data_IF_655140180420
#
_entry.id   IF_655140180420
#
_cell.length_a   1.000
_cell.length_b   1.000
_cell.length_c   1.000
_cell.angle_alpha   90.00
_cell.angle_beta   90.00
_cell.angle_gamma   90.00
#
_symmetry.space_group_name_H-M   'P 1'
#
loop_
_entity.id
_entity.type
_entity.pdbx_description
1 polymer ?
#
# COMPACT_ATOMS: atom_id res chain seq x y z
N UNK A 1 6.40 -3.81 -2.99
CA UNK A 1 5.79 -3.58 -1.69
C UNK A 1 4.32 -2.82 -2.00
N UNK A 2 3.76 -3.44 -1.47
CA UNK A 2 1.94 -2.75 -1.21
C UNK A 2 1.61 -1.84 -0.25
N UNK A 3 0.68 -1.01 -1.18
CA UNK A 3 0.00 0.19 -0.05
C UNK A 3 -1.06 0.37 0.40
N UNK A 4 -1.47 0.49 1.21
CA UNK A 4 -3.36 0.98 1.62
C UNK A 4 -3.55 2.53 1.91
N UNK A 5 -3.91 2.56 0.76
CA UNK A 5 -3.74 4.42 0.91
C UNK A 5 -5.50 4.23 1.61
N UNK A 6 -5.82 5.10 2.83
CA UNK A 6 -6.72 5.31 3.11
C UNK A 6 -7.57 7.08 2.41
N UNK A 7 -8.35 7.09 1.86
CA UNK A 7 -8.53 8.38 1.39
C UNK A 7 -9.09 9.08 2.26
N UNK A 8 -10.04 8.52 3.18
CA UNK A 8 -10.88 8.90 4.39
C UNK A 8 -10.05 9.78 5.29
N UNK A 9 -9.53 8.72 5.68
CA UNK A 9 -8.74 9.30 7.08
C UNK A 9 -7.22 9.60 7.04
N UNK A 10 -7.10 9.52 5.51
CA UNK A 10 -5.46 10.17 4.70
C UNK A 10 -4.39 9.35 4.96
N UNK A 11 -4.18 8.32 5.49
CA UNK A 11 -2.91 6.93 6.17
C UNK A 11 -3.05 6.22 4.58
N UNK A 12 -1.44 6.29 4.72
CA UNK A 12 -0.66 5.16 4.20
C UNK A 12 -0.54 3.60 5.04
N UNK A 13 -0.40 2.80 4.67
CA UNK A 13 -0.01 1.60 5.24
C UNK A 13 0.97 0.37 4.12
N UNK A 14 1.96 0.36 4.63
CA UNK A 14 2.97 -0.85 3.78
C UNK A 14 2.24 -2.12 4.17
N UNK A 15 2.59 -2.90 3.28
CA UNK A 15 2.94 -4.56 3.24
C UNK A 15 3.50 -4.88 2.85
N UNK A 16 4.62 -6.36 3.17
CA UNK A 16 4.95 -6.96 2.07
C UNK A 16 4.08 -7.92 1.24
N UNK A 17 3.16 -8.56 1.17
CA UNK A 17 2.19 -9.18 0.58
C UNK A 17 0.78 -8.52 -0.12
N UNK A 18 0.77 -8.40 -1.29
CA UNK A 18 -0.92 -8.21 -1.55
C UNK A 18 -2.13 -8.83 -1.09
N UNK A 19 -1.69 -10.06 -0.54
CA UNK A 19 -3.22 -10.35 0.49
C UNK A 19 -3.32 -9.88 1.75
N UNK A 20 -2.13 -9.72 2.17
CA UNK A 20 -1.97 -8.89 3.50
C UNK A 20 -2.36 -7.50 3.45
N UNK A 21 -2.20 -6.73 2.62
CA UNK A 21 -2.88 -5.38 2.47
C UNK A 21 -4.20 -5.21 2.49
N UNK A 22 -4.84 -5.97 1.30
CA UNK A 22 -6.21 -6.01 0.80
C UNK A 22 -7.32 -6.68 2.08
N UNK A 23 -6.58 -7.40 2.82
CA UNK A 23 -7.46 -8.20 3.97
C UNK A 23 -7.16 -7.16 5.04
N UNK A 24 -6.09 -6.09 5.09
CA UNK A 24 -6.49 -5.04 6.28
C UNK A 24 -6.96 -4.47 5.73
N UNK A 25 -7.42 -3.91 4.43
CA UNK A 25 -8.23 -2.96 3.90
C UNK A 25 -9.59 -3.16 3.98
N UNK A 26 -9.80 -5.03 3.63
CA UNK A 26 -11.34 -5.46 4.32
C UNK A 26 -11.45 -5.08 5.34
N UNK A 27 -10.72 -5.44 6.36
CA UNK A 27 -11.01 -5.33 8.05
C UNK A 27 -11.21 -3.70 8.20
N UNK A 28 -10.98 -2.71 7.42
CA UNK A 28 -11.03 -1.71 8.02
C UNK A 28 -12.63 -1.13 7.38
N UNK A 29 -13.06 -1.84 6.19
CA UNK A 29 -15.02 -2.06 5.58
C UNK A 29 -15.86 -2.88 7.01
N UNK A 30 -14.97 -3.20 7.74
CA UNK A 30 -15.94 -4.32 8.92
C UNK A 30 -16.10 -5.87 8.03
N UNK A 31 -15.29 -6.04 6.80
CA UNK A 31 -15.47 -7.19 6.19
C UNK A 31 -14.70 -8.13 6.59
N UNK A 32 -15.05 -8.82 6.81
CA UNK A 32 -14.43 -10.50 7.35
C UNK A 32 -14.19 -11.13 6.32
N UNK A 33 -13.25 -11.72 5.61
CA UNK A 33 -12.96 -12.36 4.77
C UNK A 33 -12.45 -14.10 5.14
N UNK A 34 -13.81 -14.65 4.42
CA UNK A 34 -13.69 -16.13 5.39
C UNK A 34 -12.22 -16.68 4.83
N UNK A 35 -11.66 -18.11 5.90
CA UNK A 35 -11.22 -18.56 5.35
C UNK A 35 -11.31 -19.78 3.72
N UNK A 36 -10.13 -19.07 2.97
CA UNK A 36 -10.35 -19.85 1.83
C UNK A 36 -11.18 -18.94 0.40
N UNK A 37 -11.46 -17.74 0.90
CA UNK A 37 -11.55 -16.41 -0.29
C UNK A 37 -10.58 -15.93 -0.18
N UNK A 38 -10.64 -15.56 -2.15
CA UNK A 38 -9.49 -14.92 -2.23
C UNK A 38 -9.96 -13.36 -2.01
N UNK A 39 -9.33 -12.63 -1.10
CA UNK A 39 -9.28 -11.08 -0.71
C UNK A 39 -9.59 -10.34 -1.76
N UNK A 40 -8.67 -10.02 -3.11
CA UNK A 40 -8.47 -9.68 -3.74
C UNK A 40 -9.56 -9.35 -4.93
N UNK A 41 -10.26 -10.55 -4.75
CA UNK A 41 -11.83 -10.66 -5.02
C UNK A 41 -12.32 -9.76 -4.56
N UNK A 42 -13.03 -10.32 -3.51
CA UNK A 42 -13.89 -9.51 -2.51
C UNK A 42 -13.49 -8.34 -2.08
N UNK A 43 -12.38 -7.79 -2.10
CA UNK A 43 -11.46 -6.71 -2.40
C UNK A 43 -12.46 -5.92 -3.09
N UNK A 44 -11.87 -6.06 -4.55
CA UNK A 44 -12.30 -5.49 -5.76
C UNK A 44 -13.65 -5.57 -6.25
N UNK A 45 -14.58 -6.13 -5.31
CA UNK A 45 -15.95 -6.04 -5.24
C UNK A 45 -16.55 -5.27 -4.67
N UNK A 46 -15.72 -4.73 -3.18
CA UNK A 46 -16.44 -3.80 -2.27
C UNK A 46 -16.02 -3.09 -2.22
N UNK A 47 -14.79 -2.55 -2.85
CA UNK A 47 -13.92 -1.19 -3.04
C UNK A 47 -14.72 -0.15 -2.83
N UNK A 48 -15.69 0.31 -2.75
CA UNK A 48 -16.53 2.26 -3.20
C UNK A 48 -15.25 3.45 -3.30
N UNK A 49 -14.25 2.79 -3.62
CA UNK A 49 -13.05 3.61 -4.02
C UNK A 49 -12.33 4.79 -2.59
N UNK A 50 -13.15 4.06 -1.63
CA UNK A 50 -12.25 4.42 -0.37
C UNK A 50 -10.91 3.90 -0.18
N UNK A 51 -10.29 2.97 -0.75
CA UNK A 51 -8.78 2.39 -0.73
C UNK A 51 -8.40 2.38 -2.13
N UNK A 52 -6.90 2.27 -2.02
CA UNK A 52 -6.15 2.11 -3.09
C UNK A 52 -5.31 1.14 -2.76
N UNK A 53 -5.30 -0.10 -3.30
CA UNK A 53 -4.14 -1.22 -2.83
C UNK A 53 -2.99 -0.80 -4.28
N UNK A 54 -1.77 -0.08 -4.23
CA UNK A 54 -0.85 0.53 -5.14
C UNK A 54 0.10 -0.65 -4.73
N UNK A 55 1.12 -1.27 -6.17
CA UNK A 55 2.08 -1.29 -5.65
C UNK A 55 3.05 0.10 -6.20
N UNK A 56 3.54 0.92 -5.26
CA UNK A 56 4.37 2.24 -5.58
C UNK A 56 5.72 2.03 -6.01
N UNK A 57 6.08 0.48 -5.78
CA UNK A 57 7.62 0.69 -5.89
C UNK A 57 8.37 1.49 -6.89
N UNK A 58 7.52 1.26 -8.34
CA UNK A 58 8.29 2.48 -9.33
C UNK A 58 7.71 3.73 -9.38
N UNK A 59 6.78 3.90 -8.52
CA UNK A 59 6.47 5.39 -8.27
C UNK A 59 7.75 6.40 -7.86
N UNK A 60 8.40 5.58 -6.54
CA UNK A 60 8.90 6.23 -5.72
C UNK A 60 10.21 6.77 -6.19
N UNK A 61 10.89 5.19 -7.36
CA UNK A 61 12.20 5.63 -8.20
C UNK A 61 11.23 6.89 -9.60
N UNK A 62 10.15 6.89 -9.39
CA UNK A 62 10.28 8.57 -10.30
C UNK A 62 10.20 9.89 -9.48
N UNK A 63 9.52 9.70 -8.49
CA UNK A 63 9.75 11.03 -7.84
C UNK A 63 11.66 11.08 -7.30
N UNK A 64 12.16 10.14 -7.27
CA UNK A 64 13.85 10.44 -6.34
C UNK A 64 14.20 11.15 -8.01
N UNK A 65 13.43 11.38 -8.85
CA UNK A 65 14.53 12.10 -10.04
C UNK A 65 13.70 13.58 -10.03
N UNK A 66 12.42 13.72 -9.19
CA UNK A 66 11.86 15.27 -9.39
C UNK A 66 12.83 16.22 -8.84
N UNK A 67 12.67 17.28 -9.27
CA UNK A 67 13.40 18.46 -9.17
C UNK A 67 13.13 19.12 -7.67
N UNK A 68 12.07 18.67 -6.80
CA UNK A 68 11.78 18.65 -5.77
C UNK A 68 12.41 18.29 -4.93
N UNK A 69 13.43 18.81 -4.16
CA UNK A 69 14.63 18.22 -2.56
C UNK A 69 13.45 17.50 -1.52
N UNK A 70 12.75 17.73 -1.18
CA UNK A 70 11.70 17.49 -0.09
C UNK A 70 11.29 15.68 -0.61
N UNK A 71 10.86 15.95 -2.08
CA UNK A 71 10.13 15.12 -3.39
C UNK A 71 11.66 14.31 -2.73
N UNK A 72 12.48 14.15 -3.07
CA UNK A 72 13.89 12.90 -3.46
C UNK A 72 13.97 13.32 -2.00
N UNK A 73 14.07 13.43 -0.86
CA UNK A 73 14.36 13.23 0.41
C UNK A 73 13.14 11.77 1.38
N UNK A 74 11.67 12.43 0.62
CA UNK A 74 10.77 11.45 1.20
C UNK A 74 11.15 10.16 0.14
N UNK A 75 12.03 10.11 -1.51
CA UNK A 75 11.83 8.36 -1.95
C UNK A 75 13.27 7.77 -1.50
N UNK A 76 14.12 8.32 -0.96
CA UNK A 76 14.97 8.17 0.04
C UNK A 76 14.88 7.89 1.28
N UNK A 77 14.02 8.61 2.08
CA UNK A 77 14.25 7.96 2.98
C UNK A 77 12.98 6.32 3.06
N UNK A 78 12.15 6.45 2.14
CA UNK A 78 11.25 5.18 1.98
C UNK A 78 12.28 4.10 1.24
N UNK A 79 13.07 4.64 0.35
CA UNK A 79 13.68 3.27 -0.03
C UNK A 79 14.40 2.69 0.76
N UNK A 80 15.07 3.70 1.77
CA UNK A 80 15.81 3.25 2.91
C UNK A 80 15.18 2.07 4.17
N UNK A 81 13.73 2.39 3.82
CA UNK A 81 12.68 1.37 4.97
C UNK A 81 12.07 0.43 3.96
N UNK A 82 12.61 0.22 3.00
CA UNK A 82 12.41 -0.75 1.64
C UNK A 82 12.94 -1.69 2.23
N UNK A 83 14.72 -1.76 1.89
CA UNK A 83 16.03 -1.72 2.07
C UNK A 83 15.76 -2.79 3.25
N UNK A 84 15.53 -2.18 4.48
CA UNK A 84 15.46 -2.28 5.88
C UNK A 84 14.87 -3.95 6.11
N UNK A 85 13.59 -3.73 5.37
CA UNK A 85 12.15 -4.38 5.44
C UNK A 85 12.60 -6.24 4.80
N UNK A 86 13.31 -5.93 3.26
CA UNK A 86 13.83 -6.86 2.85
C UNK A 86 15.09 -7.54 3.22
N UNK A 87 15.70 -7.41 3.97
CA UNK A 87 17.17 -7.64 4.64
C UNK A 87 16.99 -8.86 6.01
N UNK A 88 15.71 -9.02 6.01
CA UNK A 88 15.20 -10.03 6.87
C UNK A 88 14.67 -11.17 6.25
#
# INVERSE_FOLDING_TARGET
MFFVVDSQNQTVTAHKKLGEAVRKALCKLSVDVSLGADPVKVFNTLNQDRFAVLNLSSAFESISVSDDVAAQELARQFQKAVDVLYER
#
